data_IF_139001171475
#
_entry.id   IF_139001171475
#
_cell.length_a   1.000
_cell.length_b   1.000
_cell.length_c   1.000
_cell.angle_alpha   90.00
_cell.angle_beta   90.00
_cell.angle_gamma   90.00
#
_symmetry.space_group_name_H-M   'P 1'
#
loop_
_entity.id
_entity.type
_entity.pdbx_description
1 polymer ?
#
# COMPACT_ATOMS: atom_id res chain seq x y z
N UNK A 1 65.83 42.48 14.58
CA UNK A 1 64.33 42.80 15.71
C UNK A 1 63.20 41.62 15.79
N UNK A 2 63.51 41.50 16.89
CA UNK A 2 62.28 40.57 17.86
C UNK A 2 60.95 41.10 16.89
N UNK A 3 60.25 39.98 17.34
CA UNK A 3 58.56 39.60 17.08
C UNK A 3 58.40 38.18 17.66
N UNK A 4 57.76 38.54 18.97
CA UNK A 4 57.09 37.44 19.47
C UNK A 4 55.76 37.84 19.17
N UNK A 5 54.59 36.73 18.94
CA UNK A 5 53.45 36.86 19.40
C UNK A 5 53.23 35.61 19.09
N UNK A 6 52.44 34.64 20.19
CA UNK A 6 51.05 33.88 20.75
C UNK A 6 50.65 32.87 19.67
N UNK A 7 50.65 31.28 20.77
CA UNK A 7 49.30 31.62 21.23
C UNK A 7 48.63 30.15 20.74
N UNK A 8 48.77 28.84 21.60
CA UNK A 8 48.32 27.41 21.64
C UNK A 8 47.13 27.20 21.20
N UNK A 9 46.27 27.09 20.47
CA UNK A 9 45.08 26.62 19.59
C UNK A 9 44.60 25.40 20.86
N UNK A 10 44.81 24.61 21.81
CA UNK A 10 44.75 23.59 22.33
C UNK A 10 43.81 23.75 23.79
N UNK A 11 43.47 24.91 24.50
CA UNK A 11 42.50 24.96 25.30
C UNK A 11 41.25 25.15 25.29
N UNK A 12 40.90 26.24 24.28
CA UNK A 12 39.66 25.89 23.59
C UNK A 12 39.01 24.70 23.14
N UNK A 13 39.56 24.00 22.77
CA UNK A 13 39.16 22.74 21.83
C UNK A 13 38.72 21.43 22.64
N UNK A 14 39.11 21.42 23.78
CA UNK A 14 38.87 20.88 25.13
C UNK A 14 37.50 21.24 25.66
N UNK A 15 37.52 22.00 25.94
CA UNK A 15 36.55 23.13 26.75
C UNK A 15 35.12 22.56 26.31
N UNK A 16 35.19 23.27 24.42
CA UNK A 16 33.62 22.71 23.78
C UNK A 16 33.45 21.01 23.63
N UNK A 17 34.71 20.18 24.07
CA UNK A 17 34.36 18.81 23.96
C UNK A 17 33.82 18.34 25.32
N UNK A 18 34.29 19.27 26.01
CA UNK A 18 33.93 18.94 27.40
C UNK A 18 32.32 19.39 27.99
N UNK A 19 32.33 20.59 27.41
CA UNK A 19 30.13 21.55 27.28
C UNK A 19 29.83 20.33 26.34
N UNK A 20 29.95 19.92 25.50
CA UNK A 20 29.13 18.97 24.37
C UNK A 20 29.29 17.88 24.48
N UNK A 21 30.27 17.21 25.47
CA UNK A 21 30.07 15.42 26.43
C UNK A 21 28.73 15.76 28.02
N UNK A 22 28.75 16.70 28.55
CA UNK A 22 28.04 17.17 29.61
C UNK A 22 26.58 17.36 28.91
N UNK A 23 26.24 17.69 27.96
CA UNK A 23 25.17 18.21 27.55
C UNK A 23 24.70 16.86 27.06
N UNK A 24 25.42 15.76 26.30
CA UNK A 24 24.56 14.73 26.14
C UNK A 24 24.69 13.80 27.17
N UNK A 25 25.48 14.40 27.96
CA UNK A 25 25.15 13.39 29.30
C UNK A 25 23.66 13.64 29.91
N UNK A 26 23.69 15.11 30.07
CA UNK A 26 22.59 15.64 30.69
C UNK A 26 21.31 14.85 30.03
N UNK A 27 21.33 15.25 28.62
CA UNK A 27 19.90 15.23 28.10
C UNK A 27 19.63 13.24 28.33
N UNK A 28 20.68 12.71 28.01
CA UNK A 28 20.44 11.08 28.08
C UNK A 28 20.16 10.91 30.02
N UNK A 29 20.68 11.67 30.64
CA UNK A 29 19.73 11.38 31.99
C UNK A 29 18.38 12.12 32.31
N UNK A 30 18.03 12.42 31.25
CA UNK A 30 16.83 13.06 31.18
C UNK A 30 15.80 12.42 31.08
N UNK A 31 16.14 11.53 29.56
CA UNK A 31 15.54 10.57 28.91
C UNK A 31 15.31 9.80 29.90
N UNK A 32 16.56 8.78 30.42
CA UNK A 32 16.32 7.60 30.93
C UNK A 32 15.44 7.95 32.58
N UNK A 33 15.32 9.52 33.32
CA UNK A 33 14.86 9.80 34.17
C UNK A 33 13.16 9.71 33.51
N UNK A 34 12.94 10.61 32.88
CA UNK A 34 11.29 9.97 32.01
C UNK A 34 10.69 9.28 31.72
N UNK A 35 11.44 7.91 31.24
CA UNK A 35 11.28 7.06 30.52
C UNK A 35 10.91 5.98 32.04
N UNK A 36 11.60 5.88 33.16
CA UNK A 36 11.42 5.43 34.43
C UNK A 36 10.40 5.99 35.29
N UNK A 37 10.06 7.47 35.06
CA UNK A 37 8.90 7.83 35.37
C UNK A 37 7.36 7.59 35.30
N UNK A 38 7.51 7.42 33.60
CA UNK A 38 6.53 7.43 32.53
C UNK A 38 6.28 5.27 32.83
N UNK A 39 7.52 4.47 33.13
CA UNK A 39 7.33 3.78 33.43
C UNK A 39 6.89 3.27 35.19
N UNK A 40 7.13 3.67 35.85
CA UNK A 40 6.84 3.96 37.47
C UNK A 40 5.30 4.54 37.52
N UNK A 41 4.95 5.01 36.54
CA UNK A 41 3.46 5.73 36.70
C UNK A 41 2.54 4.75 35.93
N UNK A 42 3.01 3.44 34.90
CA UNK A 42 2.36 2.71 34.44
C UNK A 42 2.12 1.56 34.91
N UNK A 43 3.18 1.39 36.20
CA UNK A 43 3.34 -0.18 36.53
C UNK A 43 2.53 -0.58 37.67
N UNK A 44 0.73 -0.16 36.99
CA UNK A 44 -0.43 -1.04 37.22
C UNK A 44 -0.78 -1.96 36.06
N UNK A 45 -0.01 -3.13 35.84
CA UNK A 45 -0.35 -4.32 34.90
C UNK A 45 -1.69 -4.83 35.27
N UNK A 46 -2.56 -4.29 34.71
CA UNK A 46 -4.17 -5.00 34.72
C UNK A 46 -4.06 -6.40 34.35
N UNK A 47 -4.18 -6.56 35.23
CA UNK A 47 -4.54 -8.18 35.64
C UNK A 47 -6.08 -8.74 35.28
N UNK A 48 -6.75 -7.91 35.21
CA UNK A 48 -8.15 -8.04 34.40
C UNK A 48 -8.45 -7.12 33.12
N UNK A 49 -9.26 -8.13 32.41
CA UNK A 49 -9.81 -7.19 31.42
C UNK A 49 -10.33 -6.20 31.13
N UNK A 50 -11.08 -5.93 32.80
CA UNK A 50 -12.06 -4.55 32.80
C UNK A 50 -11.20 -3.01 33.25
N UNK A 51 -9.59 -3.62 33.52
CA UNK A 51 -8.93 -2.10 33.61
C UNK A 51 -8.32 -1.76 32.31
N UNK A 52 -8.49 -1.86 31.73
CA UNK A 52 -8.11 -2.02 30.00
C UNK A 52 -9.12 -1.55 29.61
N UNK A 53 -10.43 -1.61 29.74
CA UNK A 53 -11.36 -0.87 29.28
C UNK A 53 -11.70 0.68 29.74
N UNK A 54 -11.56 0.77 30.97
CA UNK A 54 -11.80 1.68 32.10
C UNK A 54 -10.66 3.07 31.56
N UNK A 55 -9.51 2.79 31.11
CA UNK A 55 -8.34 3.22 30.65
C UNK A 55 -8.36 4.01 29.35
N UNK A 56 -9.11 3.26 28.21
CA UNK A 56 -9.88 2.95 26.82
C UNK A 56 -11.38 4.30 27.36
N UNK A 57 -12.00 4.55 28.11
CA UNK A 57 -13.20 5.15 28.21
C UNK A 57 -14.11 4.58 27.45
N UNK A 58 -14.44 3.43 27.95
CA UNK A 58 -15.01 2.38 26.95
C UNK A 58 -16.13 1.87 28.27
N UNK A 59 -16.93 2.43 28.84
CA UNK A 59 -17.66 1.66 30.12
C UNK A 59 -18.97 1.43 29.72
N UNK A 60 -18.64 0.45 28.91
CA UNK A 60 -20.45 -0.49 28.90
C UNK A 60 -20.73 -0.96 29.53
N UNK A 61 -21.62 -0.29 30.75
CA UNK A 61 -22.72 -0.92 31.90
C UNK A 61 -22.13 -0.52 32.69
N UNK A 62 -23.58 0.26 32.89
CA UNK A 62 -24.62 0.61 34.57
C UNK A 62 -25.68 1.28 34.28
N UNK A 63 -26.78 0.59 34.79
CA UNK A 63 -28.15 0.92 34.65
C UNK A 63 -28.67 2.02 35.50
N UNK A 64 -29.37 3.32 35.00
CA UNK A 64 -29.50 4.46 35.86
C UNK A 64 -30.43 4.35 36.87
N UNK A 65 -29.05 4.22 38.39
CA UNK A 65 -29.72 4.22 39.35
C UNK A 65 -30.28 5.73 39.57
N UNK A 66 -31.75 5.94 40.01
CA UNK A 66 -32.30 7.21 40.37
C UNK A 66 -31.29 7.28 41.37
N UNK A 67 -30.56 8.89 41.80
CA UNK A 67 -30.40 9.69 43.02
C UNK A 67 -30.59 11.30 42.36
N UNK A 68 -31.68 11.99 42.84
CA UNK A 68 -31.63 13.41 42.31
C UNK A 68 -30.33 14.13 43.53
N UNK A 69 -29.66 15.18 42.48
CA UNK A 69 -29.21 16.05 43.40
C UNK A 69 -28.92 17.03 41.95
N UNK A 70 -29.21 18.50 42.18
CA UNK A 70 -28.68 19.36 41.50
C UNK A 70 -28.04 20.03 41.74
N UNK A 71 -26.62 19.89 40.21
CA UNK A 71 -25.74 21.10 40.36
C UNK A 71 -25.94 21.05 38.57
N UNK A 72 -25.54 22.72 38.16
CA UNK A 72 -25.69 22.67 36.77
C UNK A 72 -23.64 22.18 35.96
N UNK A 73 -23.65 21.55 35.44
CA UNK A 73 -22.81 21.15 34.52
C UNK A 73 -23.00 21.86 33.09
N UNK A 74 -22.00 22.54 32.80
CA UNK A 74 -22.00 22.95 31.28
C UNK A 74 -22.88 21.76 29.75
N UNK A 75 -23.31 21.73 29.33
CA UNK A 75 -24.24 20.90 28.40
C UNK A 75 -23.15 21.07 27.05
N UNK A 76 -22.05 21.34 27.03
CA UNK A 76 -21.40 21.03 26.07
C UNK A 76 -19.80 20.44 25.87
N UNK A 77 -20.00 19.70 24.78
CA UNK A 77 -18.98 18.44 24.75
C UNK A 77 -19.30 16.95 25.27
N UNK A 78 -20.86 16.62 24.58
CA UNK A 78 -20.76 15.09 24.49
C UNK A 78 -20.26 15.12 23.16
N UNK A 79 -19.04 14.95 22.61
CA UNK A 79 -18.46 14.54 21.54
C UNK A 79 -19.21 12.99 20.92
N UNK A 80 -20.43 13.49 20.49
CA UNK A 80 -21.37 12.06 19.65
C UNK A 80 -20.62 11.51 18.51
N UNK A 81 -19.96 11.21 18.29
CA UNK A 81 -18.83 10.64 17.37
C UNK A 81 -19.91 10.04 16.26
N UNK A 82 -19.89 10.91 15.39
CA UNK A 82 -21.34 11.14 13.98
C UNK A 82 -20.07 10.01 13.26
N UNK A 83 -20.70 8.72 13.54
CA UNK A 83 -20.67 7.51 12.15
C UNK A 83 -21.46 7.91 10.97
N UNK A 84 -22.27 8.83 10.77
CA UNK A 84 -22.98 8.94 9.60
C UNK A 84 -21.66 9.37 8.36
N UNK A 85 -22.13 8.52 7.37
CA UNK A 85 -21.33 9.01 5.83
C UNK A 85 -22.00 10.70 5.75
N UNK A 86 -20.72 11.59 5.97
CA UNK A 86 -21.56 13.04 5.72
C UNK A 86 -21.95 12.88 4.02
N UNK A 87 -21.18 12.00 3.08
CA UNK A 87 -22.16 12.59 1.98
C UNK A 87 -22.94 11.16 1.61
N UNK A 88 -24.30 11.00 2.22
CA UNK A 88 -25.36 10.34 2.28
C UNK A 88 -26.08 10.79 0.51
N UNK A 89 -25.84 10.08 -0.99
CA UNK A 89 -26.41 10.58 -1.99
C UNK A 89 -28.16 10.79 -1.69
N UNK A 90 -28.77 11.75 -1.45
CA UNK A 90 -30.10 11.87 -1.33
C UNK A 90 -30.73 11.40 -2.85
N UNK A 91 -30.57 9.54 -2.76
CA UNK A 91 -31.51 9.16 -4.01
C UNK A 91 -33.27 9.70 -4.21
N UNK A 92 -33.31 10.81 -5.02
CA UNK A 92 -34.51 11.58 -5.02
C UNK A 92 -34.96 10.55 -6.25
N UNK A 93 -35.86 9.77 -5.77
CA UNK A 93 -36.77 8.37 -6.89
C UNK A 93 -37.22 9.05 -8.03
N UNK A 94 -37.48 10.63 -8.01
CA UNK A 94 -37.89 11.21 -9.10
C UNK A 94 -37.18 11.36 -10.25
N UNK A 95 -35.90 10.83 -10.16
CA UNK A 95 -34.85 10.70 -11.40
C UNK A 95 -35.11 9.60 -12.46
N UNK A 96 -34.98 10.43 -13.37
CA UNK A 96 -35.12 8.69 -14.66
C UNK A 96 -33.40 8.30 -14.68
N UNK A 97 -33.85 7.16 -14.98
CA UNK A 97 -32.24 6.74 -14.70
C UNK A 97 -31.46 6.77 -15.73
N UNK A 98 -30.65 7.87 -15.97
CA UNK A 98 -29.88 8.16 -17.11
C UNK A 98 -29.51 6.72 -17.76
N UNK A 99 -29.88 6.52 -18.82
CA UNK A 99 -29.30 5.12 -19.38
C UNK A 99 -27.86 5.64 -20.50
N UNK A 100 -26.75 5.33 -19.90
CA UNK A 100 -25.81 5.70 -20.63
C UNK A 100 -25.30 4.77 -22.06
N UNK A 101 -25.51 4.86 -23.07
CA UNK A 101 -24.97 4.39 -24.23
C UNK A 101 -23.97 3.80 -23.87
N UNK A 102 -23.47 2.37 -24.93
CA UNK A 102 -22.32 1.81 -25.00
C UNK A 102 -20.93 2.73 -25.60
N UNK A 103 -19.70 2.75 -25.08
CA UNK A 103 -18.80 3.58 -26.11
C UNK A 103 -18.62 2.89 -27.19
N UNK A 104 -17.99 3.01 -28.26
CA UNK A 104 -17.50 2.55 -29.05
C UNK A 104 -15.92 1.57 -28.83
N UNK A 105 -15.54 0.28 -29.57
CA UNK A 105 -15.46 -0.70 -28.99
C UNK A 105 -13.60 -0.58 -29.02
N UNK A 106 -13.86 0.59 -29.70
CA UNK A 106 -12.17 1.20 -29.81
C UNK A 106 -12.00 2.07 -28.06
N UNK A 107 -12.67 1.39 -27.29
CA UNK A 107 -12.01 2.43 -25.93
C UNK A 107 -12.34 1.03 -24.79
N UNK A 108 -12.47 -0.51 -25.25
CA UNK A 108 -12.73 -1.24 -24.43
C UNK A 108 -11.43 -1.34 -23.48
N UNK A 109 -10.15 -0.64 -23.50
CA UNK A 109 -8.85 -0.65 -23.12
C UNK A 109 -8.83 0.85 -22.79
N UNK A 110 -9.34 1.45 -22.77
CA UNK A 110 -9.55 3.09 -22.04
C UNK A 110 -9.22 3.14 -21.44
N UNK A 111 -7.87 3.50 -20.47
CA UNK A 111 -7.43 3.91 -19.06
C UNK A 111 -7.23 5.19 -19.11
N UNK A 112 -8.11 6.17 -19.01
CA UNK A 112 -7.85 7.68 -18.77
C UNK A 112 -7.01 8.34 -18.63
N UNK A 113 -6.32 7.65 -17.16
CA UNK A 113 -5.45 8.57 -16.20
C UNK A 113 -4.30 7.84 -16.26
N UNK A 114 -4.10 6.51 -17.08
CA UNK A 114 -2.65 6.50 -17.65
C UNK A 114 -2.38 6.20 -19.03
N UNK A 115 -2.93 7.74 -19.67
CA UNK A 115 -2.57 7.91 -21.44
C UNK A 115 -1.31 8.06 -21.43
N UNK A 116 -0.89 7.64 -22.65
CA UNK A 116 0.82 7.62 -23.07
C UNK A 116 0.72 8.73 -23.50
N UNK A 117 0.13 9.44 -23.79
CA UNK A 117 0.31 10.38 -24.92
C UNK A 117 -0.09 11.90 -23.97
N UNK A 118 -0.63 12.06 -23.09
CA UNK A 118 -1.00 12.69 -22.04
C UNK A 118 0.33 12.33 -20.45
N UNK A 119 0.95 11.04 -20.85
CA UNK A 119 1.79 11.25 -19.26
C UNK A 119 3.10 11.36 -20.06
N UNK A 120 3.60 11.60 -21.44
CA UNK A 120 4.59 12.09 -22.62
C UNK A 120 4.84 13.50 -21.92
N UNK A 121 4.01 14.26 -21.55
CA UNK A 121 4.18 15.67 -21.46
C UNK A 121 4.65 15.96 -19.96
N UNK A 122 5.14 15.14 -19.19
CA UNK A 122 5.72 15.49 -17.99
C UNK A 122 6.79 15.00 -17.93
N UNK A 123 7.44 15.41 -16.84
CA UNK A 123 9.00 14.98 -16.97
C UNK A 123 9.40 13.53 -16.43
N UNK A 124 10.34 13.16 -17.26
CA UNK A 124 11.04 11.76 -16.97
C UNK A 124 11.68 11.68 -15.53
N UNK A 125 12.09 12.94 -15.20
CA UNK A 125 13.08 12.40 -13.40
C UNK A 125 11.60 12.34 -12.67
N UNK A 126 12.16 10.93 -12.16
CA UNK A 126 11.24 10.06 -10.97
C UNK A 126 9.92 9.59 -11.57
N UNK A 127 10.36 8.73 -13.12
CA UNK A 127 9.35 8.50 -14.32
C UNK A 127 7.74 9.15 -13.55
N UNK A 128 7.87 10.40 -13.15
CA UNK A 128 6.83 11.17 -13.23
C UNK A 128 6.03 11.36 -14.39
N UNK A 129 6.37 11.25 -15.56
CA UNK A 129 5.19 10.71 -17.34
C UNK A 129 4.66 9.72 -16.86
N UNK A 130 5.16 8.47 -16.05
CA UNK A 130 4.23 7.63 -16.11
C UNK A 130 3.35 7.37 -15.07
N UNK A 131 3.48 8.43 -13.91
CA UNK A 131 2.36 8.69 -13.11
C UNK A 131 1.15 9.15 -13.43
N UNK A 132 0.19 8.65 -12.53
CA UNK A 132 -1.73 8.99 -13.05
C UNK A 132 -1.92 10.07 -13.24
N UNK A 133 -2.07 10.84 -14.60
CA UNK A 133 -2.62 12.28 -15.36
C UNK A 133 -4.08 11.99 -16.22
N UNK A 134 -4.93 12.45 -15.41
CA UNK A 134 -6.19 12.55 -15.61
C UNK A 134 -6.78 13.63 -16.59
N UNK A 135 -7.95 13.02 -17.46
CA UNK A 135 -8.30 14.07 -18.24
C UNK A 135 -8.96 15.24 -17.12
N UNK A 136 -9.62 16.15 -17.85
CA UNK A 136 -10.25 17.23 -17.54
C UNK A 136 -11.86 16.57 -16.99
N UNK A 137 -12.62 17.54 -16.38
CA UNK A 137 -14.01 16.89 -16.32
C UNK A 137 -14.84 17.19 -17.66
N UNK A 138 -14.51 18.07 -18.75
CA UNK A 138 -14.74 18.41 -19.72
C UNK A 138 -14.33 17.04 -20.45
N UNK A 139 -13.48 16.29 -20.30
CA UNK A 139 -12.53 15.24 -21.23
C UNK A 139 -13.55 13.87 -20.73
N UNK A 140 -14.26 13.48 -20.24
CA UNK A 140 -14.89 12.69 -19.27
C UNK A 140 -15.81 11.93 -20.76
N UNK A 141 -15.49 10.88 -20.39
CA UNK A 141 -16.81 9.75 -21.44
C UNK A 141 -17.85 9.70 -20.67
N UNK A 142 -19.30 9.75 -21.11
CA UNK A 142 -20.10 9.53 -20.86
C UNK A 142 -21.02 8.56 -21.16
N UNK A 143 -20.35 7.27 -21.26
CA UNK A 143 -20.66 5.67 -22.06
C UNK A 143 -20.19 4.87 -21.50
N UNK A 144 -20.32 3.93 -21.55
CA UNK A 144 -20.26 2.55 -20.85
C UNK A 144 -19.39 1.63 -21.65
N UNK A 145 -18.12 1.26 -21.22
CA UNK A 145 -17.42 0.70 -21.98
C UNK A 145 -17.21 -0.74 -22.16
N UNK A 146 -18.13 -1.04 -23.39
CA UNK A 146 -18.17 -2.73 -23.68
C UNK A 146 -16.66 -3.65 -23.20
N UNK A 147 -17.12 -4.62 -23.10
CA UNK A 147 -16.50 -5.87 -23.08
C UNK A 147 -15.66 -6.64 -23.91
N UNK A 148 -14.60 -6.64 -23.97
CA UNK A 148 -14.02 -7.57 -25.24
C UNK A 148 -15.04 -8.53 -26.01
N UNK A 149 -14.64 -9.17 -27.19
CA UNK A 149 -15.45 -9.76 -27.99
C UNK A 149 -15.18 -11.09 -27.01
N UNK A 150 -16.39 -11.93 -26.83
CA UNK A 150 -15.94 -13.32 -26.37
C UNK A 150 -15.94 -13.45 -24.96
N UNK A 151 -16.17 -12.33 -24.13
CA UNK A 151 -15.61 -12.15 -22.68
C UNK A 151 -16.39 -13.00 -22.10
N UNK A 152 -15.81 -13.68 -20.98
CA UNK A 152 -15.96 -15.27 -19.94
C UNK A 152 -16.36 -14.53 -18.93
N UNK A 153 -17.36 -15.07 -18.14
CA UNK A 153 -16.85 -14.42 -16.42
C UNK A 153 -15.84 -15.38 -16.14
N UNK A 154 -14.48 -14.41 -15.58
CA UNK A 154 -13.54 -15.65 -14.65
C UNK A 154 -13.86 -17.11 -13.77
N UNK A 155 -12.74 -17.22 -13.82
CA UNK A 155 -13.10 -18.47 -12.70
C UNK A 155 -13.92 -17.95 -11.37
N UNK A 156 -14.28 -19.03 -10.47
CA UNK A 156 -13.60 -19.32 -9.26
C UNK A 156 -12.41 -19.40 -8.51
N UNK A 157 -12.64 -18.30 -7.17
CA UNK A 157 -11.22 -18.91 -6.23
C UNK A 157 -11.46 -20.33 -5.81
N UNK A 158 -10.18 -21.16 -5.84
CA UNK A 158 -9.07 -20.98 -5.73
C UNK A 158 -8.44 -21.11 -7.28
N UNK A 159 -9.23 -21.86 -8.06
CA UNK A 159 -8.80 -21.75 -9.51
C UNK A 159 -8.49 -20.87 -10.16
N UNK A 160 -8.79 -19.54 -10.06
CA UNK A 160 -9.11 -18.03 -10.74
C UNK A 160 -7.46 -17.71 -10.38
N UNK A 161 -6.59 -18.26 -9.75
CA UNK A 161 -5.04 -18.08 -9.04
C UNK A 161 -4.27 -18.67 -10.33
N UNK A 162 -4.59 -20.20 -10.50
CA UNK A 162 -3.71 -20.28 -11.98
C UNK A 162 -4.28 -20.46 -13.31
N UNK A 163 -5.64 -19.56 -13.73
CA UNK A 163 -6.12 -19.78 -14.78
C UNK A 163 -7.03 -18.73 -14.99
N UNK A 164 -6.94 -17.90 -16.16
CA UNK A 164 -7.55 -16.95 -16.59
C UNK A 164 -8.17 -17.68 -17.83
N UNK A 165 -9.19 -16.57 -18.82
CA UNK A 165 -9.54 -17.38 -19.94
C UNK A 165 -8.79 -16.39 -21.27
N UNK A 166 -8.45 -17.53 -22.44
CA UNK A 166 -8.06 -16.81 -23.14
C UNK A 166 -8.19 -15.40 -24.09
N UNK A 167 -9.61 -15.64 -24.12
CA UNK A 167 -10.57 -14.46 -24.56
C UNK A 167 -10.94 -12.89 -23.96
N UNK A 168 -10.60 -13.24 -22.39
CA UNK A 168 -10.82 -11.99 -21.83
C UNK A 168 -9.27 -11.21 -21.79
N UNK A 169 -8.75 -11.06 -22.57
CA UNK A 169 -6.96 -10.87 -22.52
C UNK A 169 -7.30 -10.11 -24.06
N UNK A 170 -6.67 -9.02 -24.39
CA UNK A 170 -7.29 -8.18 -25.41
C UNK A 170 -5.57 -8.19 -25.71
N UNK A 171 -4.72 -8.54 -25.50
CA UNK A 171 -3.00 -8.52 -26.03
C UNK A 171 -2.46 -9.58 -25.69
N UNK A 172 -1.78 -10.53 -26.57
CA UNK A 172 -1.56 -11.93 -26.07
C UNK A 172 -0.04 -12.14 -26.35
N UNK A 173 0.51 -10.89 -26.79
CA UNK A 173 2.46 -10.92 -27.42
C UNK A 173 2.84 -11.12 -25.82
N UNK A 174 2.48 -11.00 -24.94
CA UNK A 174 3.34 -11.19 -23.57
C UNK A 174 2.88 -12.77 -22.83
N UNK A 175 2.09 -13.38 -23.44
CA UNK A 175 1.96 -15.05 -23.51
C UNK A 175 3.30 -16.17 -24.62
N UNK A 176 3.34 -14.61 -25.64
CA UNK A 176 4.21 -15.52 -26.66
C UNK A 176 5.74 -15.25 -26.02
N UNK A 177 6.09 -14.08 -25.78
CA UNK A 177 7.19 -13.94 -25.38
C UNK A 177 8.15 -14.27 -24.22
N UNK A 178 6.93 -14.03 -23.06
CA UNK A 178 7.71 -14.46 -22.01
C UNK A 178 7.09 -16.07 -21.83
N UNK A 179 6.67 -16.85 -22.57
CA UNK A 179 6.58 -18.27 -22.42
C UNK A 179 7.48 -19.04 -21.96
N UNK A 180 9.22 -18.90 -22.44
CA UNK A 180 10.27 -19.29 -22.01
C UNK A 180 10.41 -19.52 -20.29
N UNK A 181 10.11 -18.45 -20.40
CA UNK A 181 10.37 -17.76 -18.87
C UNK A 181 9.19 -17.92 -17.59
N UNK A 182 8.45 -19.10 -18.14
CA UNK A 182 7.05 -19.81 -17.38
C UNK A 182 6.48 -18.84 -16.51
N UNK A 183 5.80 -17.41 -17.27
CA UNK A 183 5.41 -16.72 -16.78
C UNK A 183 3.52 -17.14 -17.16
N UNK A 184 3.85 -17.72 -18.30
CA UNK A 184 2.04 -17.67 -18.98
C UNK A 184 1.95 -18.87 -19.60
N UNK A 185 1.61 -20.13 -19.60
CA UNK A 185 1.62 -21.05 -20.77
C UNK A 185 0.01 -20.82 -21.30
N UNK A 186 -0.10 -21.35 -22.59
CA UNK A 186 -1.46 -21.39 -23.26
C UNK A 186 -1.54 -22.63 -23.44
N UNK A 187 -2.84 -23.03 -22.71
CA UNK A 187 -3.42 -23.98 -22.61
C UNK A 187 -4.66 -24.50 -23.40
N UNK A 188 -4.90 -24.29 -24.76
CA UNK A 188 -6.17 -24.61 -25.74
C UNK A 188 -6.90 -23.07 -25.49
N UNK A 189 -8.12 -22.90 -25.09
CA UNK A 189 -8.69 -21.99 -24.56
C UNK A 189 -8.58 -20.85 -23.36
N UNK A 190 -7.10 -21.30 -22.74
CA UNK A 190 -7.12 -20.98 -21.25
C UNK A 190 -5.32 -20.65 -21.48
N UNK A 191 -5.11 -19.77 -20.13
CA UNK A 191 -3.84 -19.04 -19.88
C UNK A 191 -3.86 -19.91 -18.44
N UNK A 192 -2.24 -20.73 -18.61
CA UNK A 192 -2.16 -20.84 -17.00
C UNK A 192 -1.02 -19.94 -16.34
N UNK A 193 -0.77 -19.86 -14.91
CA UNK A 193 -0.06 -19.12 -14.37
C UNK A 193 0.55 -19.93 -13.31
N UNK A 194 1.74 -20.66 -13.60
CA UNK A 194 2.48 -21.65 -12.97
C UNK A 194 2.98 -20.95 -11.58
N UNK A 195 2.85 -19.48 -11.69
CA UNK A 195 3.48 -18.96 -10.49
C UNK A 195 4.88 -18.47 -11.13
N UNK A 196 5.46 -18.46 -11.85
CA UNK A 196 7.26 -18.69 -12.45
C UNK A 196 7.09 -17.06 -12.78
N UNK A 197 8.51 -17.10 -13.30
CA UNK A 197 8.82 -15.59 -13.79
C UNK A 197 10.71 -15.61 -13.69
N UNK A 198 10.98 -14.70 -14.19
CA UNK A 198 12.31 -14.31 -14.14
C UNK A 198 12.53 -13.94 -12.61
N UNK A 199 11.57 -13.24 -11.95
CA UNK A 199 12.33 -13.37 -10.40
C UNK A 199 11.40 -14.45 -9.77
N UNK A 200 10.52 -15.46 -10.11
CA UNK A 200 10.59 -16.62 -9.46
C UNK A 200 10.70 -17.81 -10.37
N UNK A 201 12.48 -18.50 -10.71
CA UNK A 201 12.88 -19.22 -11.47
C UNK A 201 12.49 -20.41 -10.54
N UNK A 202 12.24 -20.77 -8.97
CA UNK A 202 11.20 -22.22 -8.55
C UNK A 202 10.10 -21.38 -8.44
N UNK A 203 9.04 -20.65 -9.08
CA UNK A 203 8.03 -20.39 -8.59
C UNK A 203 7.58 -19.39 -7.59
N UNK A 204 6.70 -18.23 -7.45
CA UNK A 204 6.09 -17.55 -6.29
C UNK A 204 6.22 -18.06 -4.67
N UNK A 205 5.54 -19.34 -4.77
CA UNK A 205 5.16 -20.13 -3.71
C UNK A 205 6.52 -20.48 -2.88
N UNK A 206 7.52 -21.54 -3.66
CA UNK A 206 9.10 -21.18 -3.19
C UNK A 206 9.33 -20.25 -2.61
N UNK A 207 9.73 -19.06 -3.39
CA UNK A 207 10.16 -17.95 -2.56
C UNK A 207 9.39 -17.10 -1.52
N UNK A 208 8.13 -17.15 -1.59
CA UNK A 208 7.18 -16.89 -0.29
C UNK A 208 7.98 -17.99 0.89
N UNK A 209 8.04 -19.02 0.64
CA UNK A 209 8.23 -19.89 1.60
C UNK A 209 9.00 -19.53 2.28
N UNK A 210 10.67 -19.20 1.17
CA UNK A 210 12.23 -18.34 1.54
C UNK A 210 11.95 -17.44 2.70
N UNK A 211 10.94 -16.92 2.45
CA UNK A 211 10.39 -15.30 3.33
C UNK A 211 10.26 -15.81 4.23
N UNK A 212 9.30 -17.08 4.30
CA UNK A 212 8.47 -17.41 5.67
C UNK A 212 9.41 -18.37 6.84
N UNK A 213 10.73 -18.79 6.34
CA UNK A 213 11.64 -19.14 6.76
C UNK A 213 12.78 -17.81 7.76
N UNK A 214 12.39 -16.95 7.74
CA UNK A 214 13.33 -15.38 7.71
C UNK A 214 11.99 -14.77 8.67
N UNK A 215 10.48 -14.55 8.37
CA UNK A 215 9.67 -13.97 9.02
C UNK A 215 8.19 -14.47 9.02
N UNK A 216 7.48 -15.11 10.30
CA UNK A 216 6.35 -15.85 10.43
C UNK A 216 4.99 -14.73 9.47
N UNK A 217 4.46 -15.75 8.32
CA UNK A 217 3.56 -15.24 7.13
C UNK A 217 1.86 -16.24 7.59
N UNK A 218 2.11 -16.93 8.69
CA UNK A 218 0.64 -17.54 8.66
C UNK A 218 0.24 -17.46 9.96
N UNK A 219 1.01 -16.66 10.88
CA UNK A 219 0.78 -16.33 12.57
C UNK A 219 -0.60 -14.97 12.57
N UNK A 220 -0.61 -14.29 11.40
CA UNK A 220 -1.63 -13.67 11.13
C UNK A 220 -1.09 -12.22 11.70
N UNK A 221 0.24 -12.31 12.06
CA UNK A 221 1.10 -10.87 12.28
C UNK A 221 1.26 -10.04 10.94
N UNK A 222 1.20 -10.50 10.11
CA UNK A 222 1.47 -10.06 8.23
C UNK A 222 0.25 -10.52 7.90
N UNK A 223 -0.81 -9.17 7.52
CA UNK A 223 -2.02 -9.37 7.21
C UNK A 223 -1.84 -8.78 5.28
N UNK A 224 -1.73 -7.52 5.41
CA UNK A 224 -1.45 -6.55 4.07
C UNK A 224 -0.11 -6.95 3.49
N UNK A 225 -0.23 -6.60 1.98
CA UNK A 225 1.38 -6.40 1.32
C UNK A 225 0.98 -5.59 0.22
N UNK A 226 1.96 -4.70 -0.33
CA UNK A 226 1.94 -3.53 -0.90
C UNK A 226 3.24 -4.59 -2.08
N UNK A 227 3.01 -4.92 -3.50
CA UNK A 227 3.85 -6.07 -4.43
C UNK A 227 3.85 -4.81 -5.46
N UNK A 228 5.32 -4.35 -5.62
CA UNK A 228 5.47 -3.09 -6.90
C UNK A 228 6.55 -3.58 -7.52
N UNK A 229 6.59 -3.38 -8.70
CA UNK A 229 6.83 -3.86 -9.92
C UNK A 229 6.16 -5.61 -9.86
N UNK A 230 4.96 -5.99 -9.93
CA UNK A 230 4.56 -7.22 -9.66
C UNK A 230 4.74 -8.01 -10.99
N UNK A 231 4.57 -7.75 -11.89
CA UNK A 231 3.84 -7.93 -13.70
C UNK A 231 2.12 -8.71 -13.84
N UNK A 232 2.65 -9.83 -13.46
CA UNK A 232 1.54 -10.31 -13.87
C UNK A 232 1.10 -10.61 -12.26
N UNK A 233 1.48 -10.38 -11.23
CA UNK A 233 1.02 -10.45 -9.75
C UNK A 233 1.13 -11.90 -9.16
N UNK A 234 2.42 -12.60 -9.62
CA UNK A 234 2.63 -14.29 -9.01
C UNK A 234 2.60 -13.72 -7.48
N UNK A 235 3.30 -13.22 -6.97
CA UNK A 235 3.88 -12.93 -5.66
C UNK A 235 2.27 -12.96 -5.00
N UNK A 236 1.82 -11.76 -5.10
CA UNK A 236 0.46 -11.17 -4.33
C UNK A 236 -0.77 -12.36 -4.82
N UNK A 237 -0.67 -13.27 -5.68
CA UNK A 237 -1.31 -14.58 -6.21
C UNK A 237 -1.36 -15.50 -4.90
N UNK A 238 0.23 -15.82 -4.75
CA UNK A 238 0.73 -17.15 -3.76
C UNK A 238 0.64 -16.49 -2.44
N UNK A 239 0.62 -15.38 -2.20
CA UNK A 239 0.24 -15.16 -0.99
C UNK A 239 -0.62 -15.39 -0.04
N UNK A 240 -2.02 -15.05 -1.07
CA UNK A 240 -3.18 -15.46 -0.37
C UNK A 240 -3.01 -16.98 0.55
N UNK A 241 -2.71 -17.78 -0.08
CA UNK A 241 -2.39 -19.21 0.04
C UNK A 241 -1.84 -19.01 2.34
N UNK A 242 -1.34 -18.16 1.98
CA UNK A 242 -0.92 -17.62 3.74
C UNK A 242 -1.09 -16.43 4.38
N UNK A 243 -2.95 -16.23 3.42
CA UNK A 243 -4.03 -15.42 4.31
C UNK A 243 -3.83 -14.21 4.30
N UNK A 244 -2.14 -13.75 3.58
CA UNK A 244 -2.07 -12.25 2.82
C UNK A 244 -2.17 -11.70 1.93
N UNK A 245 -3.08 -10.54 2.25
CA UNK A 245 -3.46 -9.85 0.80
C UNK A 245 -2.84 -9.00 0.34
N UNK A 246 -2.47 -9.24 -1.39
CA UNK A 246 -1.31 -7.84 -1.74
C UNK A 246 -2.24 -7.47 -2.29
N UNK A 247 -1.72 -5.57 -2.49
CA UNK A 247 -2.23 -4.57 -3.18
C UNK A 247 -0.72 -4.70 -4.49
N UNK A 248 -0.66 -5.20 -5.75
CA UNK A 248 0.10 -5.28 -6.63
C UNK A 248 -0.08 -3.93 -7.57
N UNK A 249 1.08 -3.82 -7.74
CA UNK A 249 1.42 -2.16 -8.88
C UNK A 249 2.32 -2.32 -10.03
N UNK A 250 1.16 -2.43 -11.21
CA UNK A 250 2.68 -2.12 -11.89
C UNK A 250 2.53 -1.33 -13.21
N UNK A 251 3.01 -0.38 -14.01
CA UNK A 251 3.06 0.09 -14.87
C UNK A 251 2.68 -0.18 -15.79
N UNK A 252 1.36 0.39 -16.85
CA UNK A 252 1.36 0.38 -17.84
C UNK A 252 2.75 0.27 -18.89
N UNK A 253 2.82 -1.50 -19.17
CA UNK A 253 4.35 -1.48 -20.04
C UNK A 253 3.69 -1.98 -21.57
N UNK A 254 4.22 -2.15 -22.17
CA UNK A 254 4.49 -2.35 -23.72
C UNK A 254 3.41 -3.35 -24.05
N UNK A 255 3.42 -4.53 -22.93
CA UNK A 255 2.36 -5.36 -23.65
C UNK A 255 0.70 -5.24 -23.00
N UNK A 256 0.54 -4.39 -22.16
CA UNK A 256 -0.60 -3.12 -21.54
C UNK A 256 -1.38 -4.71 -21.06
N UNK A 257 -1.19 -5.93 -21.03
CA UNK A 257 -1.89 -6.29 -20.47
C UNK A 257 -1.75 -7.20 -18.67
N UNK A 258 -0.49 -6.78 -18.26
CA UNK A 258 0.08 -7.49 -16.87
C UNK A 258 -0.92 -6.94 -15.84
N UNK A 259 -1.30 -5.67 -15.69
CA UNK A 259 -2.45 -6.04 -14.52
C UNK A 259 -3.84 -6.52 -15.19
N UNK A 260 -4.24 -6.58 -16.32
CA UNK A 260 -5.21 -6.78 -17.10
C UNK A 260 -5.10 -8.84 -16.30
N UNK A 261 -4.17 -9.02 -16.43
CA UNK A 261 -3.73 -10.52 -15.88
C UNK A 261 -4.13 -10.88 -14.99
N UNK A 262 -3.83 -9.79 -13.82
CA UNK A 262 -3.38 -10.45 -12.30
C UNK A 262 -5.05 -10.19 -11.80
N UNK A 263 -6.06 -9.18 -12.76
CA UNK A 263 -7.18 -9.09 -12.03
C UNK A 263 -8.35 -10.13 -12.98
N UNK A 264 -8.17 -10.68 -14.45
CA UNK A 264 -9.35 -11.77 -14.50
C UNK A 264 -8.72 -13.26 -13.90
N UNK A 265 -7.69 -12.94 -12.95
CA UNK A 265 -7.06 -13.86 -12.39
C UNK A 265 -8.03 -13.91 -10.57
N UNK A 266 -8.46 -12.73 -10.25
CA UNK A 266 -8.53 -12.04 -9.13
C UNK A 266 -7.61 -11.86 -8.10
N UNK A 267 -6.75 -11.20 -8.28
CA UNK A 267 -5.78 -10.95 -7.75
C UNK A 267 -6.18 -9.18 -7.42
N UNK A 268 -5.42 -8.93 -6.41
CA UNK A 268 -5.78 -7.35 -6.50
C UNK A 268 -4.72 -6.53 -7.21
N UNK A 269 -4.95 -5.52 -8.60
CA UNK A 269 -3.67 -4.93 -8.92
C UNK A 269 -4.45 -3.92 -9.53
N UNK A 270 -3.20 -2.76 -9.57
CA UNK A 270 -3.29 -1.41 -10.51
C UNK A 270 -2.72 -1.06 -10.84
N UNK A 271 -3.08 -0.48 -12.51
CA UNK A 271 -1.55 0.35 -12.75
C UNK A 271 -1.03 1.57 -12.15
N UNK A 272 -0.29 1.47 -11.54
CA UNK A 272 0.44 2.42 -11.08
C UNK A 272 1.88 2.25 -10.71
N UNK A 273 2.78 3.51 -10.42
CA UNK A 273 3.90 3.42 -10.21
C UNK A 273 4.23 4.36 -8.92
N UNK A 274 5.53 4.08 -8.31
CA UNK A 274 5.96 4.95 -7.10
C UNK A 274 6.44 6.18 -7.43
N UNK A 275 6.47 7.30 -8.29
CA UNK A 275 7.36 8.43 -8.73
C UNK A 275 7.33 9.12 -7.38
N UNK A 276 6.83 10.67 -8.04
CA UNK A 276 7.03 11.69 -7.10
C UNK A 276 5.59 11.57 -6.20
N UNK A 277 4.74 10.90 -6.70
CA UNK A 277 3.21 10.92 -6.10
C UNK A 277 3.04 9.94 -4.71
N UNK A 278 2.92 10.38 -3.48
CA UNK A 278 2.14 8.82 -2.22
C UNK A 278 1.40 8.18 -2.74
N UNK A 279 1.12 6.85 -2.64
CA UNK A 279 0.10 5.77 -2.57
C UNK A 279 -1.02 6.31 -2.23
N UNK A 280 -2.32 6.05 -2.79
CA UNK A 280 -3.30 6.40 -2.02
C UNK A 280 -3.67 5.64 -1.04
N UNK A 281 -3.01 5.23 -0.13
CA UNK A 281 -2.81 4.71 0.94
C UNK A 281 -2.84 5.31 2.21
N UNK A 282 -3.31 5.41 3.38
CA UNK A 282 -2.96 5.95 4.53
C UNK A 282 -1.34 5.21 4.86
N UNK A 283 -1.03 5.75 5.50
CA UNK A 283 0.47 5.59 6.38
C UNK A 283 0.22 4.27 7.32
N UNK A 284 1.35 3.46 7.10
CA UNK A 284 1.14 2.44 7.71
C UNK A 284 -0.12 1.04 7.76
N UNK A 285 -0.59 1.65 6.18
CA UNK A 285 -1.67 0.41 5.50
C UNK A 285 -1.26 -1.19 5.32
N UNK A 286 -0.03 -1.11 4.92
CA UNK A 286 0.59 -2.46 4.52
C UNK A 286 1.70 -2.63 5.47
N UNK A 287 1.58 -4.43 5.61
CA UNK A 287 2.80 -4.67 7.15
C UNK A 287 3.67 -4.81 6.37
N UNK A 288 3.97 -5.62 5.01
CA UNK A 288 4.97 -6.05 4.37
C UNK A 288 4.97 -4.99 3.02
N UNK A 289 6.04 -4.48 2.89
CA UNK A 289 6.49 -4.34 0.87
C UNK A 289 7.38 -4.99 0.23
N UNK A 290 6.95 -5.47 -0.58
CA UNK A 290 7.63 -6.41 -1.88
C UNK A 290 7.95 -5.70 -2.85
N UNK A 291 9.25 -5.57 -3.63
CA UNK A 291 9.79 -4.94 -5.17
C UNK A 291 10.31 -6.45 -5.18
N UNK A 292 10.22 -6.45 -6.53
CA UNK A 292 10.47 -7.17 -7.73
C UNK A 292 11.22 -6.53 -8.85
N UNK A 293 12.66 -6.40 -8.66
CA UNK A 293 13.02 -5.48 -9.56
C UNK A 293 12.40 -3.84 -10.03
N UNK A 294 11.57 -3.44 -9.20
CA UNK A 294 10.76 -2.31 -9.22
C UNK A 294 11.27 -0.84 -9.42
N UNK A 295 12.97 -0.86 -9.27
CA UNK A 295 13.50 0.13 -9.97
C UNK A 295 13.44 1.94 -8.92
N UNK A 296 12.70 1.42 -7.84
CA UNK A 296 12.51 2.07 -6.70
C UNK A 296 13.75 2.86 -5.73
N UNK A 297 13.96 3.74 -5.75
CA UNK A 297 15.32 4.39 -4.64
C UNK A 297 14.93 4.66 -3.60
N UNK A 298 14.48 3.36 -2.97
CA UNK A 298 13.54 3.70 -1.36
C UNK A 298 14.76 3.94 -0.72
N UNK A 299 15.83 4.02 -0.51
CA UNK A 299 17.17 4.83 0.55
C UNK A 299 16.81 6.40 0.19
N UNK A 300 16.42 6.75 -0.96
CA UNK A 300 17.19 8.03 -1.53
C UNK A 300 15.91 9.22 -1.14
N UNK A 301 14.62 8.86 -0.91
CA UNK A 301 13.34 9.58 -0.71
C UNK A 301 12.76 9.34 0.28
N UNK A 302 13.24 8.52 1.12
CA UNK A 302 12.34 7.95 2.54
C UNK A 302 12.80 9.22 3.17
N UNK A 303 12.06 10.22 3.45
CA UNK A 303 12.14 11.05 5.08
C UNK A 303 10.74 10.82 6.05
N UNK A 304 11.04 9.55 5.88
CA UNK A 304 10.12 8.86 7.20
C UNK A 304 10.82 7.59 7.38
N UNK A 305 11.18 6.88 8.34
CA UNK A 305 11.48 5.80 8.76
C UNK A 305 10.07 4.66 7.94
N UNK A 306 10.36 3.52 7.34
CA UNK A 306 9.73 2.90 6.94
C UNK A 306 8.95 1.77 7.59
N UNK A 307 7.57 1.91 7.81
CA UNK A 307 7.26 0.98 9.70
C UNK A 307 6.58 -0.52 8.86
N UNK A 308 7.36 -0.38 7.94
CA UNK A 308 7.07 -1.79 7.39
C UNK A 308 7.98 -2.59 6.41
N UNK A 309 8.10 -4.09 6.76
CA UNK A 309 9.07 -4.75 6.28
C UNK A 309 9.48 -4.86 4.98
N UNK A 310 10.50 -4.32 4.72
CA UNK A 310 10.71 -4.39 2.56
C UNK A 310 11.66 -5.96 2.42
N UNK A 311 10.92 -6.08 1.73
CA UNK A 311 11.51 -7.31 0.85
C UNK A 311 11.88 -6.85 -0.52
N UNK A 312 13.59 -6.47 -0.56
CA UNK A 312 13.97 -6.84 -2.35
C UNK A 312 14.19 -7.75 -2.73
N UNK A 313 14.09 -8.02 -3.96
CA UNK A 313 14.72 -8.96 -5.24
C UNK A 313 15.26 -8.60 -6.26
N UNK A 314 16.56 -8.46 -5.94
CA UNK A 314 17.79 -7.70 -6.39
C UNK A 314 17.95 -8.57 -7.94
#
# INVERSE_FOLDING_TARGET
>A
MAKEYNGSPKHHQLEAKRKRLTWILGVSGLCVFFYVLGAWQTTTIPTTQSDLYARVGCDVNSPPSADNNNAPVDPSLTASLDFQSHHQVEINSNNTVKQFQPCDMSFSEYTPCQDKVRGRRFDRNMLKYRERHCPTKEELLLCLIPAPPKYKTPFKWPQSRDYAWYDNIPHKELSIEKAVQNWIQVEGDRFRFPGGGTMFPHGADAYIDDIGKLIPLTDGTIRTAVDTGCGVASFGAFLLKRDVIAMSFAPRDTHEAQVQFALERGVPAIIGIMGSKRLPYPARAFDLAHCSRCLIPWHQYGKAPLHFMLVCQK
#
